data_IF_568603415585
#
_entry.id   IF_568603415585
#
_cell.length_a   1.000
_cell.length_b   1.000
_cell.length_c   1.000
_cell.angle_alpha   90.00
_cell.angle_beta   90.00
_cell.angle_gamma   90.00
#
_symmetry.space_group_name_H-M   'P 1'
#
loop_
_entity.id
_entity.type
_entity.pdbx_description
1 polymer ?
#
# COMPACT_ATOMS: atom_id res chain seq x y z
N UNK A 1 -11.15 24.15 -15.88
CA UNK A 1 -10.95 22.77 -15.35
C UNK A 1 -11.66 21.62 -16.17
N UNK A 2 -10.55 20.52 -16.01
CA UNK A 2 -10.41 19.72 -16.87
C UNK A 2 -12.05 18.34 -15.81
N UNK A 3 -12.92 17.99 -17.28
CA UNK A 3 -13.69 16.93 -16.50
C UNK A 3 -13.33 16.16 -15.41
N UNK A 4 -13.67 16.09 -15.08
CA UNK A 4 -13.67 14.02 -14.43
C UNK A 4 -14.17 13.44 -15.10
N UNK A 5 -13.49 12.74 -15.59
CA UNK A 5 -13.81 11.44 -16.52
C UNK A 5 -14.21 9.77 -16.13
N UNK A 6 -14.83 9.25 -16.38
CA UNK A 6 -15.24 8.13 -15.80
C UNK A 6 -13.85 7.48 -16.31
N UNK A 7 -13.88 5.86 -15.34
CA UNK A 7 -12.75 5.24 -15.54
C UNK A 7 -12.73 4.60 -16.31
N UNK A 8 -12.14 3.64 -17.10
CA UNK A 8 -11.88 2.50 -17.91
C UNK A 8 -11.62 1.09 -17.05
N UNK A 9 -11.10 1.30 -15.80
CA UNK A 9 -11.08 0.56 -15.10
C UNK A 9 -11.29 0.70 -13.23
N UNK A 10 -11.13 -0.62 -12.57
CA UNK A 10 -11.94 0.07 -11.32
C UNK A 10 -10.74 0.33 -10.47
N UNK A 11 -10.14 1.16 -9.51
CA UNK A 11 -9.21 1.44 -8.54
C UNK A 11 -9.36 0.68 -7.41
N UNK A 12 -8.13 0.07 -7.19
CA UNK A 12 -7.59 -1.34 -6.38
C UNK A 12 -7.39 -0.63 -5.35
N UNK A 13 -7.86 -1.23 -4.03
CA UNK A 13 -7.23 -0.71 -3.12
C UNK A 13 -6.04 -1.69 -1.96
N UNK A 14 -4.90 -1.47 -1.52
CA UNK A 14 -4.09 -2.35 -1.41
C UNK A 14 -3.85 -1.60 0.02
N UNK A 15 -4.04 -2.81 1.16
CA UNK A 15 -4.14 -2.29 2.73
C UNK A 15 -2.31 -2.48 3.28
N UNK A 16 -2.14 -1.53 3.75
CA UNK A 16 -0.87 -1.66 4.77
C UNK A 16 -0.48 -2.23 6.00
N UNK A 17 -0.05 -3.74 6.05
CA UNK A 17 0.34 -4.23 6.88
C UNK A 17 1.53 -4.14 7.31
N UNK A 18 1.94 -3.47 8.45
CA UNK A 18 3.57 -3.50 9.07
C UNK A 18 3.58 -4.22 9.94
N UNK A 19 4.43 -5.17 10.06
CA UNK A 19 4.73 -6.45 11.14
C UNK A 19 6.11 -5.91 12.37
N UNK A 20 6.23 -4.66 12.24
CA UNK A 20 7.53 -3.90 13.06
C UNK A 20 7.24 -3.73 14.43
N UNK A 21 7.52 -3.98 15.44
CA UNK A 21 7.39 -3.40 16.80
C UNK A 21 7.61 -1.96 16.82
N UNK A 22 8.24 -1.41 16.03
CA UNK A 22 8.53 0.34 16.07
C UNK A 22 7.89 0.60 14.59
N UNK A 23 6.60 0.32 14.09
CA UNK A 23 5.93 0.53 12.67
C UNK A 23 5.30 2.11 12.89
N UNK A 24 5.54 3.33 12.11
CA UNK A 24 5.35 4.55 11.84
C UNK A 24 4.46 5.13 12.17
N UNK A 25 2.96 4.36 12.29
CA UNK A 25 1.73 4.40 13.10
C UNK A 25 1.65 3.86 14.12
N UNK A 26 1.02 4.20 15.42
CA UNK A 26 0.90 3.43 16.17
C UNK A 26 -0.27 1.82 16.49
N UNK A 27 -1.31 2.66 15.53
CA UNK A 27 -2.92 1.57 15.16
C UNK A 27 -1.95 0.14 14.33
N UNK A 28 -0.53 0.47 13.38
CA UNK A 28 0.00 -0.73 12.77
C UNK A 28 1.08 -1.49 13.20
N UNK A 29 1.08 -1.22 14.76
CA UNK A 29 1.57 -1.89 15.59
C UNK A 29 1.20 -3.26 16.64
N UNK A 30 1.51 -4.40 16.37
CA UNK A 30 0.83 -5.45 16.81
C UNK A 30 1.52 -6.18 17.88
N UNK A 31 1.07 -6.30 19.16
CA UNK A 31 1.28 -6.79 20.16
C UNK A 31 1.58 -8.18 20.05
N UNK A 32 1.14 -9.04 19.58
CA UNK A 32 1.01 -10.73 19.19
C UNK A 32 0.73 -10.85 17.94
N UNK A 33 1.42 -12.18 17.20
CA UNK A 33 1.51 -12.44 16.03
C UNK A 33 -0.22 -12.37 15.73
N UNK A 34 -1.16 -13.03 16.52
CA UNK A 34 -2.39 -13.27 16.31
C UNK A 34 -2.64 -12.04 15.99
N UNK A 35 -2.68 -10.50 17.03
CA UNK A 35 -3.29 -9.57 16.14
C UNK A 35 -3.15 -9.40 14.51
N UNK A 36 -1.67 -9.23 14.42
CA UNK A 36 -1.76 -8.83 13.10
C UNK A 36 -1.90 -9.88 12.34
N UNK A 37 -1.75 -11.00 12.27
CA UNK A 37 -2.79 -12.27 11.11
C UNK A 37 -3.91 -11.46 11.27
N UNK A 38 -5.23 -11.58 12.28
CA UNK A 38 -6.31 -10.91 12.29
C UNK A 38 -6.54 -9.95 11.58
N UNK A 39 -5.59 -8.71 11.76
CA UNK A 39 -5.49 -7.41 10.70
C UNK A 39 -5.46 -7.35 9.57
N UNK A 40 -4.03 -8.30 9.27
CA UNK A 40 -4.31 -9.23 8.11
C UNK A 40 -5.41 -9.43 7.05
N UNK A 41 -6.41 -10.36 8.02
CA UNK A 41 -7.71 -11.17 7.60
C UNK A 41 -8.66 -10.05 7.47
N UNK A 42 -8.63 -8.73 8.38
CA UNK A 42 -10.14 -7.77 8.79
C UNK A 42 -9.36 -6.58 7.29
N UNK A 43 -8.47 -6.52 6.40
CA UNK A 43 -8.65 -5.36 5.50
C UNK A 43 -8.79 -6.23 4.92
N UNK A 44 -8.96 -7.29 3.93
CA UNK A 44 -10.07 -8.40 3.08
C UNK A 44 -11.30 -8.29 3.32
N UNK A 45 -11.72 -8.33 4.48
CA UNK A 45 -12.94 -8.20 5.08
C UNK A 45 -13.38 -6.72 4.92
N UNK A 46 -13.07 -5.55 4.87
CA UNK A 46 -12.64 -4.26 4.95
C UNK A 46 -12.91 -3.94 3.56
N UNK A 47 -12.66 -4.80 2.10
CA UNK A 47 -12.59 -4.47 0.87
C UNK A 47 -11.15 -4.28 -0.05
N UNK A 48 -10.41 -4.82 1.61
CA UNK A 48 -8.62 -4.68 0.09
C UNK A 48 -9.06 -5.67 -0.98
N UNK A 49 -8.28 -5.10 -1.99
CA UNK A 49 -7.66 -6.57 -3.21
C UNK A 49 -6.86 -7.10 -3.10
N UNK A 50 -5.47 -5.87 -2.23
CA UNK A 50 -4.41 -6.59 -1.71
C UNK A 50 -3.86 -6.29 -0.22
N UNK A 51 -2.65 -7.23 0.18
CA UNK A 51 -2.20 -7.00 1.74
C UNK A 51 -1.06 -6.96 1.22
N UNK A 52 -0.34 -5.58 1.56
CA UNK A 52 1.14 -5.68 1.94
C UNK A 52 1.56 -5.45 3.03
N UNK A 53 2.89 -6.47 3.30
CA UNK A 53 3.01 -6.96 4.59
C UNK A 53 4.71 -6.32 4.44
N UNK A 54 5.18 -5.63 5.62
CA UNK A 54 6.06 -5.04 5.36
C UNK A 54 6.84 -6.09 7.00
N UNK A 55 8.05 -6.43 7.41
CA UNK A 55 8.93 -6.88 8.47
C UNK A 55 9.88 -5.94 8.64
N UNK A 56 9.93 -4.71 8.01
CA UNK A 56 10.84 -4.02 8.55
C UNK A 56 10.37 -2.68 8.43
N UNK A 57 11.10 -1.72 9.00
CA UNK A 57 10.90 -0.21 9.52
C UNK A 57 11.29 0.96 8.34
N UNK A 58 10.48 1.53 7.82
CA UNK A 58 11.40 2.09 6.58
C UNK A 58 11.43 4.06 7.32
N UNK A 59 10.87 3.85 8.81
CA UNK A 59 10.85 5.04 9.58
C UNK A 59 12.21 5.35 9.03
N UNK A 60 12.56 7.11 9.42
CA UNK A 60 14.01 7.66 9.40
C UNK A 60 14.50 7.28 10.62
N UNK A 61 15.86 6.77 10.60
CA UNK A 61 16.75 6.06 11.93
C UNK A 61 16.49 5.12 12.09
N UNK A 62 15.34 4.15 11.39
CA UNK A 62 15.16 3.02 11.58
C UNK A 62 16.71 1.93 11.49
N UNK A 63 16.77 0.58 12.06
CA UNK A 63 17.87 -0.35 12.05
C UNK A 63 17.67 -1.14 11.10
N UNK A 64 18.16 -1.06 9.77
CA UNK A 64 18.01 -2.47 9.32
C UNK A 64 17.87 -3.58 9.95
N UNK A 65 17.18 -4.60 10.07
CA UNK A 65 17.08 -5.91 10.11
C UNK A 65 17.50 -7.21 9.36
N UNK A 66 18.02 -8.41 9.81
CA UNK A 66 18.71 -9.39 9.60
C UNK A 66 17.71 -10.14 8.43
N UNK A 67 17.72 -10.68 7.12
CA UNK A 67 17.38 -11.08 6.52
C UNK A 67 16.33 -12.48 7.20
N UNK A 68 16.78 -13.32 8.11
CA UNK A 68 16.21 -14.33 9.18
C UNK A 68 15.01 -13.62 10.17
N UNK A 69 15.56 -12.37 11.01
CA UNK A 69 14.73 -11.61 11.26
C UNK A 69 13.46 -11.01 10.28
N UNK A 70 13.87 -10.58 9.21
CA UNK A 70 12.24 -10.24 8.88
C UNK A 70 11.72 -11.59 8.44
N UNK A 71 12.22 -12.62 7.63
CA UNK A 71 11.23 -14.02 7.38
C UNK A 71 10.78 -14.45 8.91
N UNK A 72 11.25 -14.37 9.72
CA UNK A 72 10.34 -14.77 11.27
C UNK A 72 9.69 -14.08 11.68
N UNK A 73 9.79 -12.58 11.01
CA UNK A 73 8.02 -11.86 11.62
C UNK A 73 6.99 -11.74 10.80
N UNK A 74 7.52 -12.16 8.92
CA UNK A 74 6.56 -11.67 7.74
C UNK A 74 6.36 -13.19 7.84
N UNK A 75 6.63 -14.30 7.87
CA UNK A 75 5.92 -15.36 7.03
C UNK A 75 4.87 -15.98 7.94
N UNK A 76 4.66 -15.75 9.95
CA UNK A 76 3.88 -16.24 10.01
C UNK A 76 2.42 -15.19 10.03
N UNK A 77 3.03 -14.10 9.61
CA UNK A 77 1.59 -13.15 9.18
C UNK A 77 0.64 -13.22 8.15
N UNK A 78 1.75 -13.45 7.33
CA UNK A 78 1.03 -14.01 5.59
C UNK A 78 0.42 -15.39 5.42
N UNK A 79 0.78 -16.30 6.28
CA UNK A 79 0.37 -17.72 6.31
C UNK A 79 -1.14 -17.89 6.09
N UNK A 80 -2.08 -17.29 6.58
CA UNK A 80 -3.53 -17.08 6.86
C UNK A 80 -3.91 -16.09 5.63
N UNK A 81 -3.16 -14.83 5.96
CA UNK A 81 -4.17 -13.78 5.30
C UNK A 81 -3.76 -14.14 3.72
N UNK A 82 -3.30 -14.98 2.78
CA UNK A 82 -2.51 -15.57 1.71
C UNK A 82 -4.39 -16.04 0.89
N UNK A 83 -5.02 -16.47 1.95
CA UNK A 83 -6.06 -17.15 1.86
C UNK A 83 -7.15 -16.28 1.09
N UNK A 84 -7.11 -15.33 1.24
CA UNK A 84 -8.69 -14.44 1.15
C UNK A 84 -8.41 -13.52 -0.27
N UNK A 85 -7.08 -13.49 -0.59
CA UNK A 85 -6.78 -12.64 -1.90
C UNK A 85 -5.19 -12.27 -1.59
N UNK A 86 -4.87 -11.20 -2.56
CA UNK A 86 -3.76 -10.81 -2.94
C UNK A 86 -2.24 -10.70 -1.65
N UNK A 87 -2.02 -11.12 -1.44
CA UNK A 87 -0.49 -10.80 -0.31
C UNK A 87 0.70 -10.95 -1.22
N UNK A 88 1.28 -9.27 -0.83
CA UNK A 88 2.69 -8.67 -0.83
C UNK A 88 3.69 -8.42 0.18
N UNK A 89 4.92 -8.54 -0.23
CA UNK A 89 5.63 -8.56 0.86
C UNK A 89 6.71 -7.51 0.35
N UNK A 90 6.44 -6.16 1.31
CA UNK A 90 7.72 -5.04 1.32
C UNK A 90 8.69 -5.29 2.23
N UNK A 91 9.66 -5.58 1.29
CA UNK A 91 10.96 -6.16 2.12
C UNK A 91 12.02 -5.44 1.20
N UNK A 92 13.20 -5.29 1.36
CA UNK A 92 14.54 -5.01 0.53
C UNK A 92 16.07 -5.85 0.21
N UNK A 93 15.42 -7.36 0.79
CA UNK A 93 15.99 -8.39 0.86
C UNK A 93 15.36 -8.78 -0.19
N UNK A 94 16.23 -9.61 -1.55
CA UNK A 94 16.10 -10.23 -2.68
C UNK A 94 15.46 -11.91 -2.06
N UNK A 95 16.23 -12.28 -0.95
CA UNK A 95 16.39 -13.81 -0.50
C UNK A 95 14.72 -13.38 -0.03
N UNK A 96 14.20 -12.57 0.99
CA UNK A 96 12.60 -12.24 1.44
C UNK A 96 11.78 -12.37 0.21
N UNK A 97 11.88 -11.64 -0.54
CA UNK A 97 11.57 -11.93 -1.57
C UNK A 97 10.70 -12.67 -2.27
N UNK A 98 12.20 -13.71 -2.38
CA UNK A 98 12.01 -15.61 -2.99
C UNK A 98 11.69 -16.02 -2.35
N UNK A 99 11.52 -16.15 -0.90
CA UNK A 99 11.24 -16.86 -0.14
C UNK A 99 9.34 -16.36 -0.11
N UNK A 100 8.82 -15.54 0.13
CA UNK A 100 7.87 -14.96 -0.29
C UNK A 100 7.24 -15.41 -2.07
N UNK A 101 7.88 -15.41 -2.70
CA UNK A 101 6.91 -15.65 -4.46
C UNK A 101 7.32 -17.55 -3.90
N UNK A 102 8.15 -18.05 -3.20
CA UNK A 102 7.68 -19.85 -3.28
C UNK A 102 6.11 -19.77 -2.02
N UNK A 103 5.73 -19.02 -1.92
CA UNK A 103 4.40 -19.34 -1.29
C UNK A 103 3.54 -19.03 -1.65
N UNK A 104 3.76 -18.31 -3.34
CA UNK A 104 2.41 -17.83 -3.77
C UNK A 104 1.85 -16.56 -3.55
N UNK A 105 2.88 -15.53 -3.10
CA UNK A 105 2.58 -14.29 -2.78
C UNK A 105 3.49 -13.53 -3.78
N UNK A 106 2.87 -12.42 -4.16
CA UNK A 106 4.21 -11.18 -4.89
C UNK A 106 4.83 -10.50 -3.97
N UNK A 107 6.05 -10.50 -4.28
CA UNK A 107 7.66 -10.08 -3.42
C UNK A 107 7.46 -8.81 -4.39
N UNK A 108 7.74 -7.48 -3.41
CA UNK A 108 8.15 -6.20 -3.59
C UNK A 108 9.56 -5.98 -3.01
N UNK A 109 10.41 -5.58 -3.61
CA UNK A 109 12.02 -5.42 -2.93
C UNK A 109 11.98 -3.87 -2.88
N UNK A 110 10.98 -3.25 -2.37
CA UNK A 110 10.72 -1.52 -1.87
C UNK A 110 10.68 -0.74 -2.97
N UNK A 111 10.14 0.71 -3.52
CA UNK A 111 9.46 1.56 -4.09
C UNK A 111 10.86 1.85 -4.26
N UNK A 112 10.53 2.44 -5.94
CA UNK A 112 9.84 1.92 -6.93
C UNK A 112 9.80 0.77 -7.79
N UNK A 113 8.71 -0.05 -6.78
CA UNK A 113 9.33 -1.96 -7.72
C UNK A 113 8.29 -2.06 -7.81
N UNK A 114 8.65 -2.56 -9.63
CA UNK A 114 7.81 -3.55 -10.48
C UNK A 114 7.15 -4.99 -9.80
N UNK A 115 5.90 -4.71 -9.79
CA UNK A 115 4.90 -5.67 -9.93
C UNK A 115 4.60 -6.44 -11.24
N UNK A 116 5.04 -7.70 -10.97
CA UNK A 116 4.63 -8.41 -12.35
C UNK A 116 5.25 -10.32 -12.19
N UNK A 117 4.07 -11.16 -12.31
CA UNK A 117 4.43 -12.40 -12.87
C UNK A 117 5.06 -12.37 -13.77
N UNK A 118 5.18 -10.93 -15.41
CA UNK A 118 5.95 -11.19 -15.96
C UNK A 118 6.10 -9.97 -16.71
N UNK A 119 6.94 -8.68 -16.80
CA UNK A 119 6.73 -7.73 -17.56
C UNK A 119 6.41 -6.52 -16.34
N UNK A 120 7.30 -5.31 -16.69
CA UNK A 120 8.01 -5.08 -15.36
C UNK A 120 8.05 -3.31 -15.45
N UNK A 121 7.51 -2.41 -14.76
CA UNK A 121 8.09 -1.48 -14.47
C UNK A 121 6.78 -0.31 -13.49
N UNK A 122 6.81 -0.49 -12.62
CA UNK A 122 5.95 0.74 -11.29
C UNK A 122 7.14 1.85 -10.64
N UNK A 123 6.60 2.77 -10.95
CA UNK A 123 7.02 4.06 -10.55
C UNK A 123 6.15 5.04 -9.16
N UNK A 124 6.98 5.02 -7.73
CA UNK A 124 6.17 5.82 -6.69
C UNK A 124 6.62 6.80 -6.50
N UNK A 125 6.23 7.64 -6.73
CA UNK A 125 6.82 8.85 -7.03
C UNK A 125 6.49 9.80 -6.13
N UNK A 126 6.98 10.31 -4.86
CA UNK A 126 7.02 11.37 -3.84
C UNK A 126 6.81 13.01 -4.13
N UNK A 127 6.36 12.78 -5.81
CA UNK A 127 6.43 13.73 -6.50
C UNK A 127 4.86 14.26 -6.70
N UNK A 128 4.48 15.84 -6.46
CA UNK A 128 3.12 15.83 -6.63
C UNK A 128 2.20 15.44 -7.83
N UNK A 129 0.80 14.90 -8.02
CA UNK A 129 0.12 14.13 -8.25
C UNK A 129 0.71 14.83 -9.76
N UNK A 130 0.56 16.13 -10.46
CA UNK A 130 0.51 16.02 -11.21
C UNK A 130 2.18 15.89 -12.36
N UNK A 131 3.00 15.27 -11.66
CA UNK A 131 4.21 14.42 -12.00
C UNK A 131 3.63 13.10 -12.44
N UNK A 132 2.79 12.34 -11.41
CA UNK A 132 2.25 10.87 -11.80
C UNK A 132 1.38 10.58 -12.81
N UNK A 133 0.65 11.73 -13.83
CA UNK A 133 -0.71 11.46 -14.55
C UNK A 133 -0.55 11.27 -15.92
N UNK A 134 0.40 12.13 -16.75
CA UNK A 134 0.26 12.58 -17.97
C UNK A 134 1.27 11.78 -18.91
N UNK A 135 2.75 11.69 -18.48
CA UNK A 135 3.48 10.79 -18.75
C UNK A 135 4.32 9.73 -19.01
N UNK A 136 3.61 9.09 -18.34
CA UNK A 136 4.54 7.95 -17.83
C UNK A 136 4.34 7.07 -19.23
N UNK A 137 4.91 6.39 -20.07
CA UNK A 137 4.85 5.52 -21.36
C UNK A 137 4.45 4.25 -20.44
N UNK A 138 4.05 3.36 -21.39
CA UNK A 138 3.96 1.65 -20.56
C UNK A 138 2.66 1.14 -20.48
N UNK A 139 2.89 -0.34 -20.69
CA UNK A 139 1.43 -1.36 -20.56
C UNK A 139 1.70 -1.61 -19.46
N UNK A 140 1.85 -1.06 -18.14
CA UNK A 140 1.94 -1.51 -17.07
C UNK A 140 1.15 -0.27 -16.07
N UNK A 141 0.45 -1.46 -14.90
CA UNK A 141 -0.38 -0.65 -13.64
C UNK A 141 0.22 0.15 -13.16
N UNK A 142 -0.14 1.44 -12.99
CA UNK A 142 0.25 1.94 -11.80
C UNK A 142 -0.34 1.97 -9.85
N UNK A 143 1.21 2.44 -8.95
CA UNK A 143 0.88 2.45 -7.71
C UNK A 143 1.07 3.24 -7.33
N UNK A 144 0.25 3.50 -6.59
CA UNK A 144 0.57 5.46 -5.67
C UNK A 144 -0.05 5.09 -4.20
N UNK A 145 1.53 5.26 -3.50
CA UNK A 145 1.63 5.34 -2.26
C UNK A 145 1.21 6.43 -1.10
N UNK A 146 0.56 6.79 -0.87
CA UNK A 146 0.23 8.37 -0.31
C UNK A 146 -0.22 8.01 1.19
N UNK A 147 -0.78 7.68 1.94
CA UNK A 147 -1.45 7.50 2.98
C UNK A 147 -0.38 7.67 4.28
N UNK A 148 -0.83 8.95 4.98
CA UNK A 148 -0.13 9.28 6.33
C UNK A 148 1.22 9.59 5.92
N UNK A 149 1.62 9.92 4.42
CA UNK A 149 2.99 10.83 4.28
C UNK A 149 3.93 11.95 4.83
N UNK A 150 4.59 12.30 5.24
CA UNK A 150 5.77 13.48 5.78
C UNK A 150 4.88 14.67 4.89
N UNK A 151 4.78 14.66 3.83
CA UNK A 151 4.39 15.46 2.81
C UNK A 151 2.87 16.68 3.24
N UNK A 152 1.94 15.36 3.80
CA UNK A 152 0.81 15.58 4.11
C UNK A 152 0.98 16.58 5.33
N UNK A 153 1.82 16.38 6.42
CA UNK A 153 2.42 17.01 7.78
C UNK A 153 2.91 18.49 6.91
N UNK A 154 3.69 18.79 6.17
CA UNK A 154 4.29 19.68 5.18
C UNK A 154 2.83 20.92 5.18
N UNK A 155 1.92 20.23 4.16
CA UNK A 155 0.99 20.97 3.79
C UNK A 155 -0.24 21.23 4.56
N UNK A 156 -0.40 20.41 5.36
CA UNK A 156 -1.54 19.97 6.23
C UNK A 156 -1.08 20.95 7.92
N UNK A 157 -0.35 20.87 8.31
CA UNK A 157 0.28 21.32 9.32
C UNK A 157 -0.24 19.36 10.36
N UNK A 158 -0.32 18.37 9.99
CA UNK A 158 -1.25 17.66 10.88
C UNK A 158 -0.17 16.34 11.22
N UNK A 159 -0.33 16.19 12.39
CA UNK A 159 0.43 14.81 12.47
C UNK A 159 0.11 13.43 12.14
N UNK A 160 0.77 12.62 12.60
CA UNK A 160 0.15 11.19 12.16
C UNK A 160 -0.97 10.62 11.83
N UNK A 161 -1.16 11.19 13.01
CA UNK A 161 -2.78 9.80 13.48
C UNK A 161 -3.69 11.26 13.27
N UNK A 162 -3.84 12.30 12.15
CA UNK A 162 -4.48 13.33 12.08
C UNK A 162 -4.63 13.52 10.32
N UNK A 163 -3.44 12.37 9.81
CA UNK A 163 -3.63 12.73 8.52
C UNK A 163 -4.58 12.08 7.68
N UNK A 164 -5.86 11.32 8.20
CA UNK A 164 -7.02 11.04 7.27
C UNK A 164 -7.02 11.77 6.39
N UNK A 165 -8.18 13.15 6.73
CA UNK A 165 -8.35 13.42 5.41
C UNK A 165 -7.81 13.59 4.39
N UNK A 166 -6.66 14.59 4.58
CA UNK A 166 -5.40 14.71 3.70
C UNK A 166 -4.78 13.66 2.92
N UNK A 167 -4.87 12.15 3.66
CA UNK A 167 -4.89 10.83 2.55
C UNK A 167 -6.01 10.79 1.62
N UNK A 168 -7.32 10.80 2.28
CA UNK A 168 -8.43 10.92 1.69
C UNK A 168 -8.61 11.63 0.54
N UNK A 169 -7.87 12.95 0.40
CA UNK A 169 -8.42 14.06 -0.55
C UNK A 169 -7.37 13.69 -1.87
N UNK A 170 -5.85 12.56 -1.75
CA UNK A 170 -5.49 12.70 -2.83
C UNK A 170 -6.12 11.26 -3.40
N UNK A 171 -7.12 10.40 -3.24
CA UNK A 171 -7.77 9.54 -3.91
C UNK A 171 -8.46 10.00 -5.04
N UNK A 172 -9.06 11.18 -5.05
CA UNK A 172 -9.98 11.73 -5.95
C UNK A 172 -9.26 12.05 -7.10
N UNK A 173 -8.19 12.93 -7.01
CA UNK A 173 -7.26 13.05 -8.25
C UNK A 173 -6.37 12.15 -8.67
N UNK A 174 -5.97 10.76 -8.28
CA UNK A 174 -5.74 9.70 -7.83
C UNK A 174 -6.71 9.00 -9.36
N UNK A 175 -7.91 9.07 -8.89
CA UNK A 175 -8.57 7.94 -9.45
C UNK A 175 -9.31 8.85 -10.79
N UNK A 176 -9.23 10.01 -10.92
CA UNK A 176 -9.30 11.09 -11.94
C UNK A 176 -8.06 11.06 -13.04
N UNK A 177 -6.87 10.24 -12.20
CA UNK A 177 -5.72 10.08 -12.93
C UNK A 177 -5.58 8.68 -13.97
N UNK A 178 -6.59 7.93 -13.53
CA UNK A 178 -6.28 6.44 -13.74
C UNK A 178 -5.07 5.83 -13.01
N UNK A 179 -5.34 6.26 -12.22
CA UNK A 179 -4.07 5.14 -11.15
C UNK A 179 -4.61 3.88 -10.57
N UNK A 180 -3.83 2.83 -11.21
CA UNK A 180 -4.63 1.16 -11.23
C UNK A 180 -4.73 1.08 -9.55
N UNK A 181 -3.77 1.34 -8.81
CA UNK A 181 -3.95 0.81 -7.46
C UNK A 181 -3.40 2.15 -6.33
N UNK A 182 -4.05 2.11 -5.25
CA UNK A 182 -3.55 2.92 -4.38
C UNK A 182 -3.11 2.00 -3.12
N UNK A 183 -2.73 2.86 -1.96
CA UNK A 183 -1.59 1.46 -0.97
C UNK A 183 -2.08 2.44 0.30
N UNK A 184 -2.73 1.80 1.14
CA UNK A 184 -3.55 2.63 1.76
C UNK A 184 -3.50 1.84 3.45
N UNK A 185 -3.60 3.22 4.98
CA UNK A 185 -2.90 2.16 5.98
C UNK A 185 -4.98 1.99 6.18
N UNK A 186 -5.36 2.87 5.46
CA UNK A 186 -6.98 3.50 6.24
C UNK A 186 -8.42 2.66 4.66
N UNK A 187 -8.08 1.21 5.14
CA UNK A 187 -9.42 0.49 4.02
C UNK A 187 -10.53 0.88 4.02
N UNK A 188 -11.37 1.21 5.43
CA UNK A 188 -12.44 1.16 4.92
C UNK A 188 -12.98 2.54 4.14
N UNK A 189 -12.45 3.38 5.11
CA UNK A 189 -12.59 5.15 4.91
C UNK A 189 -11.89 5.36 3.17
N UNK A 190 -11.16 4.51 2.78
CA UNK A 190 -10.59 4.78 1.11
C UNK A 190 -11.55 3.92 0.15
N UNK A 191 -12.54 2.59 0.83
CA UNK A 191 -13.49 1.41 -0.04
C UNK A 191 -14.39 2.82 0.00
N UNK A 192 -15.05 3.41 0.86
CA UNK A 192 -15.93 4.82 1.26
C UNK A 192 -15.77 5.77 0.56
N UNK A 193 -14.78 6.10 -0.02
CA UNK A 193 -14.28 7.35 -0.82
C UNK A 193 -14.42 6.86 -2.26
N UNK A 194 -13.79 5.76 -2.93
CA UNK A 194 -13.68 5.00 -4.04
C UNK A 194 -15.30 5.02 -4.15
N UNK A 195 -16.57 4.06 -3.40
CA UNK A 195 -17.50 4.01 -3.65
C UNK A 195 -18.50 5.24 -4.07
N UNK A 196 -17.73 6.25 -3.21
CA UNK A 196 -18.37 7.83 -3.47
C UNK A 196 -17.76 8.60 -4.51
N UNK A 197 -16.62 8.15 -5.09
CA UNK A 197 -16.36 8.93 -6.16
C UNK A 197 -16.96 8.09 -7.72
N UNK A 198 -17.04 6.76 -7.71
CA UNK A 198 -17.86 6.08 -8.32
C UNK A 198 -19.15 6.38 -8.93
N UNK A 199 -20.12 6.82 -7.60
CA UNK A 199 -21.55 7.32 -7.53
C UNK A 199 -21.40 8.44 -8.25
N UNK A 200 -20.29 9.57 -7.52
CA UNK A 200 -20.48 10.80 -8.74
C UNK A 200 -20.37 11.28 -9.85
N UNK A 201 -19.29 10.22 -10.64
CA UNK A 201 -18.08 10.48 -11.28
C UNK A 201 -18.07 8.96 -12.31
N UNK A 202 -18.55 8.00 -12.27
CA UNK A 202 -18.80 6.84 -12.95
C UNK A 202 -19.97 6.64 -14.01
#
# INVERSE_FOLDING_TARGET
MNPIRPRSTPLRVMGILNVTPDSFWANSRFETLERAVSAGRQMFDDGAWAVDVSGESTRPGAVPVSVAEELDRVVPVVAEPVRFGVVAVDTRHAEVAEAASAWGMSACTRTPCRWSPASTHATTTSAPISAASRDMPGPFPVLLGVSRKSFLQALTGREVDDRLAGSLAVIAPAWSAEVDIIRVHDVPETVDTIAMLNAVWG
#
